data_IF_006350110956
#
_entry.id   IF_006350110956
#
_cell.length_a   1.000
_cell.length_b   1.000
_cell.length_c   1.000
_cell.angle_alpha   90.00
_cell.angle_beta   90.00
_cell.angle_gamma   90.00
#
_symmetry.space_group_name_H-M   'P 1'
#
loop_
_entity.id
_entity.type
_entity.pdbx_description
1 polymer ?
#
# COMPACT_ATOMS: atom_id res chain seq x y z
N UNK A 1 -15.30 -6.88 27.17
CA UNK A 1 -14.99 -6.67 25.96
C UNK A 1 -13.87 -8.19 25.84
N UNK A 2 -14.37 -9.09 24.90
CA UNK A 2 -13.75 -10.50 25.23
C UNK A 2 -12.24 -10.01 24.18
N UNK A 3 -11.24 -11.31 25.07
CA UNK A 3 -10.26 -11.14 24.16
C UNK A 3 -9.93 -11.69 23.40
N UNK A 4 -11.02 -12.41 23.05
CA UNK A 4 -10.90 -13.54 21.79
C UNK A 4 -12.35 -12.92 20.40
N UNK A 5 -12.00 -13.42 19.62
CA UNK A 5 -12.93 -12.70 18.54
C UNK A 5 -13.92 -14.31 17.95
N UNK A 6 -15.61 -13.58 17.96
CA UNK A 6 -16.43 -14.15 17.93
C UNK A 6 -16.64 -15.45 16.68
N UNK A 7 -15.48 -15.26 15.31
CA UNK A 7 -15.82 -15.68 14.11
C UNK A 7 -14.75 -16.27 14.18
N UNK A 8 -14.04 -16.35 14.44
CA UNK A 8 -12.52 -17.68 14.25
C UNK A 8 -12.34 -18.39 16.00
N UNK A 9 -12.53 -17.72 16.82
CA UNK A 9 -12.48 -18.50 18.21
C UNK A 9 -10.87 -18.44 18.69
N UNK A 10 -10.23 -17.38 18.03
CA UNK A 10 -8.48 -17.04 18.23
C UNK A 10 -8.67 -16.13 19.13
N UNK A 11 -7.11 -15.34 19.48
CA UNK A 11 -7.33 -14.09 20.74
C UNK A 11 -7.80 -12.84 19.12
N UNK A 12 -8.28 -11.53 19.97
CA UNK A 12 -8.71 -10.85 19.43
C UNK A 12 -7.46 -9.82 18.80
N UNK A 13 -6.25 -10.00 18.94
CA UNK A 13 -5.18 -9.75 18.33
C UNK A 13 -4.49 -9.85 17.37
N UNK A 14 -5.51 -11.42 16.78
CA UNK A 14 -4.65 -11.74 15.64
C UNK A 14 -5.65 -11.64 14.59
N UNK A 15 -7.24 -11.12 15.26
CA UNK A 15 -8.59 -10.88 13.82
C UNK A 15 -8.72 -9.46 14.30
N UNK A 16 -7.91 -8.48 14.81
CA UNK A 16 -7.48 -6.90 14.89
C UNK A 16 -6.74 -6.55 14.17
N UNK A 17 -6.96 -5.18 13.90
CA UNK A 17 -6.53 -4.54 12.90
C UNK A 17 -6.57 -4.90 11.65
N UNK A 18 -6.28 -4.34 10.46
CA UNK A 18 -6.08 -4.07 9.12
C UNK A 18 -4.31 -4.19 9.26
N UNK A 19 -3.49 -5.07 8.40
CA UNK A 19 -2.10 -4.70 8.33
C UNK A 19 -2.16 -3.99 6.59
N UNK A 20 -1.33 -2.79 6.42
CA UNK A 20 -1.43 -1.96 5.15
C UNK A 20 0.18 -2.73 4.99
N UNK A 21 0.06 -3.26 3.50
CA UNK A 21 1.65 -3.49 3.02
C UNK A 21 1.93 -2.32 1.77
N UNK A 22 2.69 -1.83 2.68
CA UNK A 22 3.46 -0.50 1.97
C UNK A 22 3.95 -1.19 0.67
N UNK A 23 4.41 -0.05 -0.49
CA UNK A 23 5.48 -0.62 -1.22
C UNK A 23 6.69 0.01 -0.63
N UNK A 24 7.87 -0.54 -0.71
CA UNK A 24 9.20 -0.72 0.06
C UNK A 24 9.63 -0.26 1.14
N UNK A 25 8.65 -0.10 2.21
CA UNK A 25 8.28 0.07 3.51
C UNK A 25 8.28 -0.97 4.50
N UNK A 26 7.94 -1.24 5.53
CA UNK A 26 7.71 -1.68 6.45
C UNK A 26 6.18 -1.97 6.46
N UNK A 27 5.83 -3.15 6.39
CA UNK A 27 4.15 -3.66 6.71
C UNK A 27 3.61 -2.67 8.08
N UNK A 28 2.36 -2.32 7.96
CA UNK A 28 2.01 -1.33 9.52
C UNK A 28 0.95 -1.82 9.91
N UNK A 29 0.06 -2.10 11.29
CA UNK A 29 -1.29 -2.53 11.91
C UNK A 29 -1.88 -1.17 11.65
N UNK A 30 -2.79 -0.77 11.28
CA UNK A 30 -3.44 0.24 11.78
C UNK A 30 -4.26 0.46 13.00
N UNK A 31 -3.76 -0.32 13.96
CA UNK A 31 -4.32 -0.06 15.52
C UNK A 31 -2.43 0.54 15.71
N UNK A 32 -2.36 1.69 16.22
CA UNK A 32 -0.97 2.03 16.48
C UNK A 32 -0.48 1.51 17.81
N UNK A 33 -1.10 0.85 18.48
CA UNK A 33 -0.71 0.25 19.99
C UNK A 33 -0.48 -1.57 19.47
N UNK A 34 -1.06 -1.91 18.62
CA UNK A 34 -1.04 -2.88 17.98
C UNK A 34 0.68 -3.82 18.51
N UNK A 35 0.57 -5.05 19.44
CA UNK A 35 2.05 -5.62 19.86
C UNK A 35 2.58 -6.99 19.02
N UNK A 36 1.26 -7.26 18.36
CA UNK A 36 0.80 -8.63 17.47
C UNK A 36 2.05 -8.62 16.10
N UNK A 37 3.00 -9.27 15.79
CA UNK A 37 3.41 -8.94 14.75
C UNK A 37 2.87 -9.03 13.81
N UNK A 38 2.87 -8.38 12.21
CA UNK A 38 2.05 -7.89 11.52
C UNK A 38 1.77 -9.06 10.24
N UNK A 39 2.79 -10.30 10.29
CA UNK A 39 2.84 -11.07 9.62
C UNK A 39 2.11 -12.61 10.07
N UNK A 40 1.63 -12.52 11.63
CA UNK A 40 0.38 -13.29 11.96
C UNK A 40 -1.13 -12.76 12.17
N UNK A 41 -1.33 -11.41 11.36
CA UNK A 41 -2.83 -11.44 11.10
C UNK A 41 -3.38 -11.59 9.82
N UNK A 42 -4.54 -11.45 9.95
CA UNK A 42 -5.91 -12.56 9.10
C UNK A 42 -5.77 -11.29 7.78
N UNK A 43 -5.83 -10.01 8.19
CA UNK A 43 -6.55 -9.23 7.48
C UNK A 43 -5.11 -8.42 7.07
N UNK A 44 -4.82 -7.96 5.22
CA UNK A 44 -4.20 -6.90 4.83
C UNK A 44 -4.72 -6.50 3.73
N UNK A 45 -4.65 -4.84 3.37
CA UNK A 45 -4.77 -4.22 2.43
C UNK A 45 -3.59 -3.83 1.86
N UNK A 46 -4.00 -3.36 0.55
CA UNK A 46 -2.28 -2.74 -0.02
C UNK A 46 -2.59 -1.35 -0.08
N UNK A 47 -1.04 -0.53 0.72
CA UNK A 47 -0.95 1.14 0.62
C UNK A 47 -1.81 1.55 -0.35
N UNK A 48 -2.06 1.09 -1.85
CA UNK A 48 -2.54 1.52 -3.09
C UNK A 48 -4.15 1.69 -2.67
N UNK A 49 -4.72 0.78 -1.78
CA UNK A 49 -6.11 0.95 -1.89
C UNK A 49 -6.84 1.95 -0.24
N UNK A 50 -5.41 2.57 0.67
CA UNK A 50 -5.40 3.01 1.42
C UNK A 50 -5.56 4.75 0.89
N UNK A 51 -4.49 5.08 -0.16
CA UNK A 51 -3.80 6.33 -0.67
C UNK A 51 -2.65 6.73 0.14
N UNK A 52 -2.07 5.72 0.75
CA UNK A 52 -0.10 5.98 0.90
C UNK A 52 0.17 6.60 0.30
N UNK A 53 1.39 7.69 0.81
CA UNK A 53 2.35 8.27 -0.42
C UNK A 53 3.12 7.30 -0.67
N UNK A 54 3.23 6.10 -0.22
CA UNK A 54 4.81 5.51 -0.83
C UNK A 54 4.04 4.43 -1.98
N UNK A 55 2.82 4.43 -2.23
CA UNK A 55 2.47 4.15 -3.68
C UNK A 55 2.80 4.87 -4.77
N UNK A 56 2.87 6.06 -4.54
CA UNK A 56 3.13 7.42 -5.49
C UNK A 56 4.10 7.45 -5.49
N UNK A 57 5.10 7.22 -4.72
CA UNK A 57 6.61 7.63 -4.64
C UNK A 57 7.51 6.68 -5.41
N UNK A 58 6.59 5.29 -5.79
CA UNK A 58 7.11 4.11 -6.22
C UNK A 58 7.69 4.70 -7.63
N UNK A 59 8.20 5.82 -8.23
CA UNK A 59 8.89 6.45 -9.03
C UNK A 59 10.02 5.69 -9.11
N UNK A 60 10.68 4.65 -8.47
CA UNK A 60 11.85 3.64 -8.32
C UNK A 60 12.24 2.60 -8.59
N UNK A 61 12.33 2.69 -10.05
CA UNK A 61 12.92 0.99 -10.68
C UNK A 61 11.85 -0.10 -11.16
N UNK A 62 11.92 -0.21 -12.47
CA UNK A 62 11.81 -1.63 -13.03
C UNK A 62 13.17 -2.42 -12.73
N UNK A 63 12.25 -3.34 -11.84
CA UNK A 63 13.33 -4.53 -11.60
C UNK A 63 13.48 -5.27 -12.86
N UNK A 64 13.70 -4.82 -14.49
CA UNK A 64 13.71 -5.44 -15.67
C UNK A 64 14.44 -4.88 -16.08
N UNK A 65 15.10 -5.68 -17.24
CA UNK A 65 16.18 -5.23 -18.28
C UNK A 65 16.20 -3.96 -19.16
N UNK A 66 16.12 -2.69 -19.10
CA UNK A 66 15.94 -1.56 -19.50
C UNK A 66 15.44 -1.65 -20.80
N UNK A 67 14.29 -1.36 -21.63
CA UNK A 67 13.87 -0.97 -22.35
C UNK A 67 13.63 0.42 -22.16
N UNK A 68 13.98 1.41 -22.54
CA UNK A 68 14.09 2.99 -22.80
C UNK A 68 12.77 3.34 -23.21
N UNK A 69 11.69 3.58 -22.37
CA UNK A 69 10.41 4.21 -22.97
C UNK A 69 11.25 5.56 -23.36
N UNK A 70 11.01 5.48 -24.44
CA UNK A 70 10.85 6.90 -25.81
C UNK A 70 9.58 7.23 -25.36
N UNK A 71 9.06 8.63 -24.50
CA UNK A 71 7.99 9.32 -24.07
C UNK A 71 8.00 10.16 -25.41
N UNK A 72 7.58 9.92 -26.35
CA UNK A 72 7.34 10.95 -27.80
C UNK A 72 6.57 12.11 -27.28
N UNK A 73 6.61 12.86 -26.43
CA UNK A 73 5.94 14.26 -25.81
C UNK A 73 5.31 14.72 -27.46
N UNK A 74 4.32 14.43 -27.85
CA UNK A 74 3.58 15.45 -28.93
C UNK A 74 3.10 16.99 -28.70
N UNK A 75 3.88 17.80 -28.53
CA UNK A 75 3.13 18.68 -28.39
C UNK A 75 2.58 19.82 -29.03
N UNK A 76 1.47 19.85 -29.01
CA UNK A 76 -0.08 20.45 -29.75
C UNK A 76 0.08 21.53 -29.48
N UNK A 77 1.01 22.54 -30.57
CA UNK A 77 0.89 24.29 -30.45
C UNK A 77 -0.99 24.94 -30.94
N UNK A 78 -1.50 25.18 -29.88
CA UNK A 78 -2.33 26.12 -30.36
C UNK A 78 -2.05 27.48 -30.91
N UNK A 79 -2.17 27.82 -32.19
CA UNK A 79 -1.69 29.41 -32.63
C UNK A 79 -3.01 30.05 -32.17
N UNK A 80 -3.16 30.93 -31.22
CA UNK A 80 -3.52 31.92 -31.31
C UNK A 80 -4.35 32.84 -32.10
N UNK A 81 -5.63 32.56 -32.96
CA UNK A 81 -5.89 33.81 -33.87
C UNK A 81 -5.62 35.31 -32.59
N UNK A 82 -5.83 36.35 -33.36
CA UNK A 82 -5.63 37.69 -33.08
C UNK A 82 -7.30 38.06 -33.19
#
# INVERSE_FOLDING_TARGET
MSATCRECDVEHEHCHGTVILHVGERQECTEAECSTPEAVHDYFIDCYAVGCGCAESSEGQPIGPAVSSVSSSVTVSVRAAG
#
